data_IF_203951891359
#
_entry.id   IF_203951891359
#
_cell.length_a   1.000
_cell.length_b   1.000
_cell.length_c   1.000
_cell.angle_alpha   90.00
_cell.angle_beta   90.00
_cell.angle_gamma   90.00
#
_symmetry.space_group_name_H-M   'P 1'
#
loop_
_entity.id
_entity.type
_entity.pdbx_description
1 polymer ?
#
# COMPACT_ATOMS: atom_id res chain seq x y z
N UNK A 1 19.42 16.47 -0.78
CA UNK A 1 18.71 15.72 -0.46
C UNK A 1 18.16 13.96 0.45
N UNK A 2 17.47 13.98 1.48
CA UNK A 2 17.70 13.05 2.44
C UNK A 2 16.60 11.71 1.76
N UNK A 3 17.64 10.69 1.73
CA UNK A 3 17.12 9.00 1.52
C UNK A 3 17.34 8.30 2.53
N UNK A 4 16.19 8.13 2.94
CA UNK A 4 15.87 6.76 4.04
C UNK A 4 15.63 5.81 3.63
N UNK A 5 16.64 4.18 3.54
CA UNK A 5 16.16 3.17 2.91
C UNK A 5 16.34 1.87 4.22
N UNK A 6 15.02 1.42 3.82
CA UNK A 6 14.46 0.44 4.42
C UNK A 6 15.93 -1.02 4.65
N UNK A 7 16.37 -0.70 6.21
CA UNK A 7 16.84 -2.03 6.54
C UNK A 7 16.35 -3.16 6.31
N UNK A 8 15.32 -3.72 5.99
CA UNK A 8 15.06 -5.10 5.33
C UNK A 8 15.30 -5.44 3.73
N UNK A 9 16.20 -4.02 2.89
CA UNK A 9 16.41 -4.15 2.19
C UNK A 9 18.05 -4.82 1.75
N UNK A 10 18.20 -6.02 2.59
CA UNK A 10 19.12 -7.12 2.79
C UNK A 10 20.38 -6.34 1.84
N UNK A 11 21.13 -6.99 1.04
CA UNK A 11 22.61 -6.29 0.45
C UNK A 11 22.42 -5.13 -0.54
N UNK A 12 21.07 -4.82 -1.18
CA UNK A 12 20.42 -3.78 -1.96
C UNK A 12 21.09 -2.20 -1.10
N UNK A 13 20.01 -2.49 0.17
CA UNK A 13 20.39 -0.99 1.00
C UNK A 13 21.77 -0.32 0.45
N UNK A 14 23.10 -1.21 0.78
CA UNK A 14 24.29 -0.85 0.99
C UNK A 14 24.64 -0.86 -0.48
N UNK A 15 24.12 -1.37 -1.55
CA UNK A 15 24.70 -0.47 -2.97
C UNK A 15 23.80 0.93 -3.26
N UNK A 16 22.48 0.97 -2.96
CA UNK A 16 21.69 1.87 -3.04
C UNK A 16 21.75 3.06 -2.34
N UNK A 17 22.99 3.15 -0.81
CA UNK A 17 23.62 4.04 -0.28
C UNK A 17 24.47 4.65 -1.09
N UNK A 18 25.26 3.61 -1.12
CA UNK A 18 26.54 4.01 -1.86
C UNK A 18 26.43 4.80 -3.48
N UNK A 19 25.36 4.43 -4.11
CA UNK A 19 25.24 4.97 -4.84
C UNK A 19 24.46 6.55 -5.20
N UNK A 20 23.90 6.76 -4.21
CA UNK A 20 23.56 7.85 -4.01
C UNK A 20 24.24 8.90 -3.30
N UNK A 21 25.35 8.48 -2.02
CA UNK A 21 26.35 9.10 -1.91
C UNK A 21 27.38 9.34 -2.69
N UNK A 22 27.54 8.97 -3.37
CA UNK A 22 28.34 8.83 -4.83
C UNK A 22 27.68 10.02 -5.77
N UNK A 23 26.90 10.11 -5.67
CA UNK A 23 25.76 11.94 -6.28
C UNK A 23 25.46 12.99 -5.60
N UNK A 24 26.33 12.76 -4.00
CA UNK A 24 26.43 13.50 -3.06
C UNK A 24 24.62 13.98 -2.53
N UNK A 25 24.24 12.42 -2.02
CA UNK A 25 22.86 12.61 -1.28
C UNK A 25 23.30 12.40 0.17
N UNK A 26 22.86 12.93 0.99
CA UNK A 26 22.51 11.93 2.30
C UNK A 26 21.75 10.82 2.60
N UNK A 27 22.28 9.61 2.95
CA UNK A 27 21.65 8.57 2.95
C UNK A 27 21.87 7.91 4.84
N UNK A 28 20.39 7.51 4.97
CA UNK A 28 20.61 6.60 6.62
C UNK A 28 19.10 5.11 6.31
N UNK A 29 20.22 4.57 6.55
CA UNK A 29 19.53 2.99 6.70
C UNK A 29 18.70 2.68 8.12
N UNK A 30 17.22 2.28 7.57
CA UNK A 30 16.48 2.79 9.06
C UNK A 30 15.18 1.67 8.60
N UNK A 31 14.47 1.05 9.70
CA UNK A 31 13.28 0.58 9.49
C UNK A 31 12.37 1.48 9.19
N UNK A 32 11.13 1.04 7.97
CA UNK A 32 10.37 1.89 7.25
C UNK A 32 9.12 1.26 7.86
N UNK A 33 8.16 1.91 8.20
CA UNK A 33 6.70 1.43 8.05
C UNK A 33 5.70 1.23 6.83
N UNK A 34 6.34 2.26 6.01
CA UNK A 34 6.07 1.83 4.53
C UNK A 34 7.08 1.88 3.70
N UNK A 35 6.73 1.09 2.81
CA UNK A 35 7.86 1.52 1.60
C UNK A 35 9.25 0.93 1.73
N UNK A 36 10.14 1.18 0.45
CA UNK A 36 11.66 0.27 0.42
C UNK A 36 12.36 1.81 0.52
N UNK A 37 12.27 2.80 -0.27
CA UNK A 37 12.93 4.08 -0.23
C UNK A 37 11.88 5.34 -0.25
N UNK A 38 12.40 5.87 0.89
CA UNK A 38 12.09 7.34 1.18
C UNK A 38 12.79 8.77 0.95
N UNK A 39 12.23 9.66 0.03
CA UNK A 39 12.90 10.91 -0.39
C UNK A 39 12.40 11.71 0.21
N UNK A 40 13.44 12.60 1.12
CA UNK A 40 12.95 13.82 1.81
C UNK A 40 11.53 13.84 2.45
N UNK A 41 10.92 12.75 3.01
CA UNK A 41 10.04 12.08 3.61
C UNK A 41 8.50 12.48 2.53
N UNK A 42 8.67 12.54 1.23
CA UNK A 42 7.84 13.10 0.73
C UNK A 42 7.27 12.29 -0.73
N UNK A 43 8.19 11.64 -1.20
CA UNK A 43 7.95 10.39 -2.27
C UNK A 43 8.55 9.03 -2.10
N UNK A 44 7.86 8.45 -1.87
CA UNK A 44 8.04 6.81 -1.74
C UNK A 44 7.72 5.79 -2.59
N UNK A 45 9.25 5.09 -2.89
CA UNK A 45 8.93 3.63 -3.25
C UNK A 45 8.73 2.50 -2.66
N UNK A 46 8.12 1.75 -3.13
CA UNK A 46 8.16 0.11 -3.07
C UNK A 46 8.78 -0.67 -4.38
N UNK A 47 9.94 -0.95 -4.44
CA UNK A 47 10.88 -1.80 -4.97
C UNK A 47 10.66 -3.42 -5.02
N UNK A 48 10.41 -4.06 -6.25
CA UNK A 48 9.85 -5.15 -6.29
C UNK A 48 10.62 -5.76 -7.77
N UNK A 49 11.96 -7.06 -7.32
CA UNK A 49 12.32 -7.72 -8.28
C UNK A 49 10.72 -8.59 -9.10
N UNK A 50 11.12 -8.79 -10.56
CA UNK A 50 9.87 -9.24 -11.20
C UNK A 50 8.98 -10.51 -10.02
N UNK A 51 9.92 -11.38 -9.99
CA UNK A 51 9.56 -12.49 -9.61
C UNK A 51 8.82 -12.20 -7.80
N UNK A 52 9.14 -11.72 -6.97
CA UNK A 52 8.31 -11.05 -6.29
C UNK A 52 7.30 -10.46 -6.58
N UNK A 53 7.36 -9.10 -7.16
CA UNK A 53 5.74 -8.27 -8.42
C UNK A 53 4.84 -9.74 -8.38
N UNK A 54 5.53 -10.53 -9.26
CA UNK A 54 4.48 -11.63 -9.68
C UNK A 54 3.34 -12.66 -8.70
N UNK A 55 4.75 -13.06 -7.48
CA UNK A 55 4.42 -13.23 -5.80
C UNK A 55 3.41 -12.31 -5.34
N UNK A 56 3.38 -11.19 -5.23
CA UNK A 56 2.83 -10.54 -4.52
C UNK A 56 1.44 -9.73 -4.94
N UNK A 57 1.43 -10.00 -6.80
CA UNK A 57 0.10 -9.92 -7.63
C UNK A 57 -0.92 -11.05 -6.85
N UNK A 58 -0.32 -12.22 -6.98
CA UNK A 58 -1.04 -13.51 -6.34
C UNK A 58 -2.17 -13.65 -5.41
N UNK A 59 -1.29 -12.79 -3.89
CA UNK A 59 -1.75 -12.47 -2.92
C UNK A 59 -2.50 -11.09 -2.51
N UNK A 60 -1.95 -10.69 -3.48
CA UNK A 60 -2.76 -9.06 -3.60
C UNK A 60 -1.70 -7.86 -2.51
N UNK A 61 -0.42 -8.35 -2.37
CA UNK A 61 0.18 -7.47 -1.09
C UNK A 61 0.45 -6.62 -1.83
N UNK A 62 1.19 -6.55 -3.13
CA UNK A 62 1.25 -5.36 -3.68
C UNK A 62 0.78 -4.01 -3.90
N UNK A 63 -1.01 -4.59 -4.11
CA UNK A 63 -2.14 -3.32 -4.12
C UNK A 63 -2.22 -2.72 -2.55
N UNK A 64 -2.07 -3.71 -1.70
CA UNK A 64 -2.43 -3.09 -0.19
C UNK A 64 -1.28 -2.53 -0.07
N UNK A 65 0.57 -2.86 -0.44
CA UNK A 65 1.52 -1.80 -0.16
C UNK A 65 1.51 -0.12 -0.67
N UNK A 66 0.88 -0.60 -1.93
CA UNK A 66 0.77 1.01 -2.92
C UNK A 66 -0.39 1.49 -2.51
N UNK A 67 -1.53 1.25 -1.74
CA UNK A 67 -3.11 2.14 -1.07
C UNK A 67 -2.24 2.57 -0.07
N UNK A 68 -1.51 1.32 1.24
CA UNK A 68 -0.69 2.25 2.25
C UNK A 68 0.30 3.24 2.21
N UNK A 69 1.20 3.19 1.21
CA UNK A 69 1.58 4.29 0.62
C UNK A 69 1.35 5.71 0.21
N UNK A 70 -0.16 5.41 -0.22
CA UNK A 70 -0.95 6.51 -0.85
C UNK A 70 -1.81 7.09 0.12
N UNK A 71 -1.64 6.96 1.07
CA UNK A 71 -1.93 7.09 2.47
C UNK A 71 -0.80 8.21 3.37
N UNK A 72 0.52 7.91 2.84
CA UNK A 72 1.15 8.54 3.93
C UNK A 72 1.75 9.67 3.17
N UNK A 73 2.25 9.34 1.66
CA UNK A 73 3.37 10.06 0.92
C UNK A 73 2.57 11.05 -0.02
N UNK A 74 2.84 12.24 -0.51
CA UNK A 74 2.94 12.81 -1.67
C UNK A 74 2.83 12.35 -3.29
N UNK A 75 3.89 11.81 -3.09
CA UNK A 75 4.72 11.04 -4.43
C UNK A 75 4.50 9.55 -3.98
N UNK A 76 3.83 8.97 -4.43
CA UNK A 76 3.94 7.19 -4.20
C UNK A 76 4.44 6.12 -5.63
N UNK A 77 5.07 5.39 -5.63
CA UNK A 77 5.40 4.46 -6.76
C UNK A 77 5.78 3.21 -6.44
N UNK A 78 5.50 1.97 -7.72
CA UNK A 78 5.51 0.35 -7.25
C UNK A 78 6.90 0.52 -8.42
N UNK A 79 8.18 0.46 -7.77
CA UNK A 79 9.19 0.29 -9.03
C UNK A 79 9.32 -1.17 -9.06
N UNK A 80 9.46 -1.93 -10.27
CA UNK A 80 9.27 -3.16 -10.70
C UNK A 80 10.49 -3.51 -11.63
N UNK A 81 11.71 -4.11 -11.29
CA UNK A 81 12.76 -4.34 -11.51
C UNK A 81 12.58 -5.51 -12.48
N UNK A 82 13.06 -5.72 -13.73
CA UNK A 82 13.45 -7.22 -14.34
C UNK A 82 12.23 -6.94 -15.77
N UNK A 83 12.63 -8.19 -16.52
CA UNK A 83 12.01 -8.46 -17.42
C UNK A 83 11.37 -9.69 -17.39
N UNK A 84 10.06 -9.50 -17.55
CA UNK A 84 9.07 -10.40 -17.49
C UNK A 84 9.53 -11.76 -18.09
N UNK A 85 10.09 -11.82 -19.72
CA UNK A 85 10.07 -12.71 -20.37
C UNK A 85 11.24 -13.56 -19.70
N UNK A 86 12.17 -12.90 -19.84
CA UNK A 86 13.85 -13.39 -19.28
C UNK A 86 13.00 -14.40 -17.54
N UNK A 87 12.74 -13.84 -17.07
CA UNK A 87 12.15 -14.31 -15.57
C UNK A 87 11.48 -15.44 -15.80
N UNK A 88 10.40 -15.56 -17.21
CA UNK A 88 9.74 -16.67 -17.19
C UNK A 88 10.35 -17.64 -17.82
N UNK A 89 11.32 -17.38 -18.86
CA UNK A 89 12.43 -18.30 -19.43
C UNK A 89 13.63 -18.69 -18.71
N UNK A 90 13.86 -18.52 -17.50
CA UNK A 90 14.75 -19.07 -16.19
C UNK A 90 14.52 -19.38 -15.37
N UNK A 91 13.01 -19.71 -15.18
CA UNK A 91 11.81 -20.18 -14.06
C UNK A 91 11.45 -21.60 -14.27
N UNK A 92 12.66 -22.61 -14.47
CA UNK A 92 12.44 -24.24 -14.54
C UNK A 92 12.02 -25.02 -13.50
N UNK A 93 11.06 -25.80 -13.43
CA UNK A 93 10.74 -26.47 -12.32
C UNK A 93 10.93 -28.08 -13.21
N UNK A 94 11.29 -28.51 -12.02
CA UNK A 94 11.56 -30.13 -12.04
C UNK A 94 10.37 -30.60 -11.17
N UNK A 95 9.34 -31.68 -11.71
CA UNK A 95 8.40 -32.24 -11.26
C UNK A 95 8.18 -33.32 -12.34
N UNK A 96 8.01 -34.41 -11.63
CA UNK A 96 7.87 -35.50 -11.94
C UNK A 96 8.37 -36.39 -13.10
N UNK A 97 10.11 -36.01 -12.37
CA UNK A 97 11.55 -36.65 -13.35
C UNK A 97 11.62 -35.89 -14.83
N UNK A 98 10.97 -34.61 -15.19
CA UNK A 98 10.67 -34.21 -16.26
C UNK A 98 11.25 -32.68 -16.29
N UNK A 99 12.27 -31.77 -16.84
CA UNK A 99 12.44 -30.38 -16.07
C UNK A 99 11.25 -29.58 -17.23
N UNK A 100 9.95 -28.88 -16.47
CA UNK A 100 9.20 -27.89 -17.15
C UNK A 100 9.55 -26.19 -17.39
N UNK A 101 9.43 -25.83 -18.27
CA UNK A 101 9.54 -24.59 -18.37
C UNK A 101 8.36 -23.91 -18.42
N UNK A 102 8.11 -22.66 -17.27
CA UNK A 102 6.79 -21.90 -17.07
C UNK A 102 6.86 -21.24 -18.69
N UNK A 103 7.28 -20.84 -19.32
CA UNK A 103 7.16 -19.96 -20.56
C UNK A 103 6.18 -20.51 -21.24
N UNK A 104 6.08 -21.92 -21.92
CA UNK A 104 5.59 -22.46 -22.74
C UNK A 104 4.12 -22.21 -22.14
N UNK A 105 4.01 -23.21 -20.90
CA UNK A 105 2.30 -23.14 -20.62
C UNK A 105 1.88 -22.05 -19.92
N UNK A 106 2.55 -21.52 -18.99
CA UNK A 106 2.03 -19.86 -18.30
C UNK A 106 2.18 -18.42 -18.81
N UNK A 107 2.66 -18.52 -20.13
CA UNK A 107 3.20 -18.00 -20.84
C UNK A 107 2.20 -16.18 -20.66
N UNK A 108 0.86 -16.64 -21.47
CA UNK A 108 -0.26 -16.34 -21.48
C UNK A 108 -0.98 -15.57 -20.14
N UNK A 109 -0.91 -16.45 -19.09
CA UNK A 109 -1.59 -16.39 -18.14
C UNK A 109 -0.66 -14.95 -16.98
N UNK A 110 0.37 -15.26 -17.24
CA UNK A 110 1.12 -14.39 -16.48
C UNK A 110 1.37 -12.89 -17.22
N UNK A 111 1.25 -13.08 -18.61
CA UNK A 111 1.35 -11.97 -19.40
C UNK A 111 -0.24 -11.22 -19.20
N UNK A 112 -1.40 -11.72 -18.99
CA UNK A 112 -2.48 -11.09 -18.03
C UNK A 112 -2.84 -10.77 -17.28
N UNK A 113 -2.23 -11.56 -15.84
CA UNK A 113 -1.81 -10.91 -14.44
C UNK A 113 -0.81 -9.73 -14.85
N UNK A 114 0.20 -9.80 -15.18
CA UNK A 114 1.14 -8.25 -15.06
C UNK A 114 0.63 -7.40 -15.60
N UNK A 115 -0.23 -7.31 -17.07
CA UNK A 115 -0.21 -6.31 -17.45
C UNK A 115 -1.76 -5.84 -16.85
N UNK A 116 -2.80 -6.88 -15.98
CA UNK A 116 -3.34 -6.34 -15.42
C UNK A 116 -3.17 -5.68 -14.19
N UNK A 117 -2.64 -6.47 -13.91
CA UNK A 117 -2.08 -5.85 -12.25
C UNK A 117 -1.27 -4.02 -12.43
N UNK A 118 -0.20 -4.15 -13.31
CA UNK A 118 -0.13 -2.82 -13.83
C UNK A 118 -0.89 -1.41 -14.67
N UNK A 119 -1.84 -2.28 -14.49
CA UNK A 119 -3.34 -1.74 -15.29
C UNK A 119 -4.28 -1.12 -13.74
N UNK A 120 -4.01 -1.91 -12.91
CA UNK A 120 -4.96 -1.59 -11.87
C UNK A 120 -4.15 -0.93 -10.61
N UNK A 121 -2.22 -0.70 -10.39
CA UNK A 121 -1.49 -0.07 -9.95
C UNK A 121 -1.86 1.18 -10.39
N UNK A 122 -1.84 1.65 -11.74
CA UNK A 122 -2.37 2.62 -12.27
C UNK A 122 -3.67 3.55 -12.01
N UNK A 123 -4.45 3.18 -11.59
CA UNK A 123 -5.11 3.83 -10.86
C UNK A 123 -5.48 4.23 -9.63
N UNK A 124 -4.16 3.72 -8.86
CA UNK A 124 -4.02 4.77 -7.45
C UNK A 124 -2.54 5.22 -7.43
N UNK A 125 -1.49 4.89 -8.15
CA UNK A 125 0.10 4.74 -8.49
C UNK A 125 0.43 4.89 -9.10
N UNK A 126 2.10 5.06 -9.65
CA UNK A 126 2.33 5.09 -10.93
C UNK A 126 3.70 3.61 -10.38
N UNK A 127 3.04 2.84 -11.51
CA UNK A 127 4.27 1.85 -11.67
C UNK A 127 5.17 2.35 -12.10
N UNK A 128 6.41 1.75 -11.85
CA UNK A 128 7.84 2.18 -12.66
C UNK A 128 8.67 0.99 -13.07
N UNK A 129 8.71 0.71 -14.58
CA UNK A 129 9.37 -0.54 -14.84
C UNK A 129 10.61 -0.52 -15.63
N UNK A 130 11.82 -1.16 -14.87
CA UNK A 130 13.24 -1.00 -15.24
C UNK A 130 14.16 -2.31 -15.36
N UNK A 131 14.79 -2.53 -16.15
CA UNK A 131 15.71 -4.04 -16.27
C UNK A 131 16.71 -4.02 -15.01
N UNK A 132 17.32 -3.08 -14.54
CA UNK A 132 18.38 -3.38 -14.28
C UNK A 132 18.32 -2.66 -12.81
N UNK A 133 19.12 -2.84 -11.67
CA UNK A 133 19.04 -2.30 -10.16
C UNK A 133 19.69 -1.30 -10.51
N UNK A 134 20.81 -0.93 -11.11
CA UNK A 134 21.13 0.32 -11.62
C UNK A 134 20.49 1.67 -12.02
N UNK A 135 19.52 0.82 -13.25
CA UNK A 135 18.56 1.95 -13.73
C UNK A 135 17.81 2.21 -12.46
N UNK A 136 17.52 1.21 -11.42
CA UNK A 136 16.18 1.53 -10.85
C UNK A 136 16.33 2.53 -9.68
N UNK A 137 17.81 2.89 -9.19
CA UNK A 137 18.64 3.60 -8.50
C UNK A 137 18.54 5.00 -8.95
N UNK A 138 18.75 5.11 -10.45
CA UNK A 138 18.99 6.57 -11.60
C UNK A 138 17.30 6.98 -11.73
N UNK A 139 16.27 6.14 -11.87
CA UNK A 139 15.04 6.48 -12.00
C UNK A 139 14.54 6.80 -10.88
N UNK A 140 14.38 6.26 -9.49
CA UNK A 140 14.00 6.68 -8.30
C UNK A 140 14.48 7.81 -8.08
N UNK A 141 15.89 8.34 -8.13
CA UNK A 141 16.18 9.42 -8.09
C UNK A 141 15.88 11.30 -8.71
N UNK A 142 15.49 10.88 -10.05
CA UNK A 142 14.91 11.13 -11.21
C UNK A 142 13.65 11.60 -10.66
N UNK A 143 13.14 10.49 -10.73
CA UNK A 143 11.43 10.87 -10.24
C UNK A 143 11.06 12.00 -8.95
N UNK A 144 12.26 11.36 -7.95
CA UNK A 144 12.37 12.06 -6.69
C UNK A 144 12.40 13.50 -7.23
N UNK A 145 13.63 13.89 -7.41
CA UNK A 145 13.95 15.34 -7.95
C UNK A 145 12.75 16.20 -8.81
N UNK A 146 11.99 15.23 -9.56
CA UNK A 146 11.10 15.35 -10.72
C UNK A 146 9.68 16.36 -9.80
N UNK A 147 9.55 15.56 -8.84
CA UNK A 147 8.36 16.19 -7.96
C UNK A 147 8.79 16.59 -6.77
N UNK A 148 9.65 16.46 -6.10
CA UNK A 148 9.93 17.94 -5.37
C UNK A 148 10.33 18.70 -5.80
N UNK A 149 10.79 19.16 -7.04
CA UNK A 149 10.77 20.42 -8.02
C UNK A 149 9.48 21.28 -8.66
N UNK A 150 8.44 20.00 -8.18
CA UNK A 150 6.97 20.50 -8.39
C UNK A 150 6.96 19.98 -10.26
N UNK A 151 8.65 19.58 -11.20
CA UNK A 151 7.84 19.83 -12.74
C UNK A 151 7.21 18.38 -12.65
N UNK A 152 6.56 17.36 -11.90
CA UNK A 152 6.20 15.97 -11.49
C UNK A 152 4.69 16.28 -11.89
N UNK A 153 3.83 15.48 -13.02
CA UNK A 153 2.88 15.48 -12.94
C UNK A 153 2.45 13.88 -12.58
N UNK A 154 2.77 14.13 -11.72
CA UNK A 154 1.92 13.32 -10.80
C UNK A 154 0.34 13.38 -10.01
N UNK A 155 -0.26 12.31 -11.05
CA UNK A 155 -1.69 12.09 -10.34
C UNK A 155 -2.33 11.00 -9.46
N UNK A 156 -2.22 11.42 -8.42
CA UNK A 156 -2.70 10.39 -7.53
C UNK A 156 -4.33 10.14 -8.13
N UNK A 157 -5.56 9.39 -8.34
CA UNK A 157 -6.60 8.89 -8.28
C UNK A 157 -6.79 8.43 -6.94
N UNK A 158 -6.54 8.70 -5.75
CA UNK A 158 -6.86 8.39 -4.69
C UNK A 158 -7.07 10.13 -3.84
N UNK A 159 -8.30 9.72 -3.58
CA UNK A 159 -8.37 10.95 -2.73
C UNK A 159 -7.87 10.16 -1.21
N UNK A 160 -7.26 10.73 -0.79
CA UNK A 160 -6.71 10.68 0.73
C UNK A 160 -7.85 10.63 1.56
N UNK A 161 -8.25 9.81 2.15
CA UNK A 161 -9.22 9.85 3.22
C UNK A 161 -8.38 11.31 4.27
N UNK A 162 -8.11 12.51 4.16
CA UNK A 162 -7.63 13.11 5.32
C UNK A 162 -8.61 12.57 6.60
N UNK A 163 -7.55 11.93 7.62
CA UNK A 163 -7.68 11.71 8.59
C UNK A 163 -9.02 12.35 9.42
N UNK A 164 -10.01 11.66 9.49
CA UNK A 164 -10.98 12.90 10.46
C UNK A 164 -9.85 13.29 11.95
N UNK A 165 -9.71 14.54 11.97
CA UNK A 165 -9.74 14.56 13.65
C UNK A 165 -10.90 14.51 14.58
N UNK A 166 -11.97 14.35 14.25
CA UNK A 166 -12.59 14.05 15.00
C UNK A 166 -12.67 12.71 15.54
N UNK A 167 -12.86 12.93 17.15
CA UNK A 167 -12.42 11.73 18.05
C UNK A 167 -13.16 10.03 17.57
N UNK A 168 -14.80 10.10 17.06
CA UNK A 168 -16.17 9.80 16.83
C UNK A 168 -15.77 9.14 15.44
N UNK A 169 -15.02 10.16 14.43
CA UNK A 169 -14.74 9.29 12.97
C UNK A 169 -13.74 8.13 13.34
N UNK A 170 -12.49 8.64 14.00
CA UNK A 170 -11.45 7.81 14.69
C UNK A 170 -12.13 6.43 15.00
N UNK A 171 -12.66 6.43 16.07
CA UNK A 171 -13.51 5.71 16.85
C UNK A 171 -14.24 4.51 15.70
N UNK A 172 -15.02 5.33 15.35
CA UNK A 172 -15.85 4.55 13.97
C UNK A 172 -15.23 3.72 12.81
N UNK A 173 -14.00 4.40 12.37
CA UNK A 173 -12.93 3.97 11.18
C UNK A 173 -12.21 2.76 11.79
N UNK A 174 -11.80 2.40 13.08
CA UNK A 174 -11.18 1.38 13.67
C UNK A 174 -12.31 0.34 13.53
N UNK A 175 -13.25 0.22 13.74
CA UNK A 175 -14.12 -0.99 13.73
C UNK A 175 -14.41 -1.34 11.84
N UNK A 176 -14.05 -2.78 11.99
CA UNK A 176 -14.52 -4.02 11.32
C UNK A 176 -15.55 -3.28 10.27
N UNK A 177 -14.69 -2.86 9.03
CA UNK A 177 -16.53 -3.07 8.06
C UNK A 177 -17.06 -1.32 7.94
N UNK A 178 -16.27 -0.50 8.42
CA UNK A 178 -16.92 1.15 8.65
C UNK A 178 -15.41 1.72 7.98
N UNK A 179 -16.00 2.23 6.84
CA UNK A 179 -15.12 3.17 5.90
C UNK A 179 -15.72 4.65 6.28
N UNK A 180 -14.44 5.37 5.93
CA UNK A 180 -14.54 7.16 6.69
C UNK A 180 -15.83 7.85 6.10
N UNK A 181 -16.57 7.31 4.84
CA UNK A 181 -17.62 7.56 4.28
C UNK A 181 -19.00 7.05 5.00
N UNK A 182 -18.51 5.84 5.88
CA UNK A 182 -19.89 5.34 6.42
C UNK A 182 -19.49 6.06 7.96
N UNK A 183 -18.50 6.26 8.64
CA UNK A 183 -18.51 6.75 9.94
C UNK A 183 -19.13 8.42 9.69
N UNK A 184 -18.82 9.08 8.94
CA UNK A 184 -19.42 10.21 8.24
C UNK A 184 -21.15 10.16 8.19
N UNK A 185 -20.59 9.32 7.38
CA UNK A 185 -22.98 9.18 7.14
C UNK A 185 -23.24 8.43 8.52
N UNK A 186 -22.60 7.89 9.42
CA UNK A 186 -23.35 7.48 10.88
C UNK A 186 -23.41 8.69 11.78
N UNK A 187 -22.32 8.84 11.38
CA UNK A 187 -22.16 10.62 12.49
C UNK A 187 -23.31 11.61 12.54
N UNK A 188 -23.67 11.66 10.83
CA UNK A 188 -24.59 12.55 10.17
C UNK A 188 -26.18 12.58 10.52
N UNK A 189 -26.02 10.43 10.45
CA UNK A 189 -27.59 10.55 10.82
C UNK A 189 -28.18 10.95 11.59
N UNK A 190 -27.44 10.61 13.16
CA UNK A 190 -27.69 10.48 14.59
C UNK A 190 -27.17 11.85 15.23
N UNK A 191 -26.68 12.88 14.08
CA UNK A 191 -26.64 14.04 15.09
C UNK A 191 -25.50 13.73 16.17
N UNK A 192 -24.25 12.89 16.13
CA UNK A 192 -23.45 12.32 16.85
C UNK A 192 -22.24 13.06 16.97
N UNK A 193 -22.25 13.84 18.23
CA UNK A 193 -21.02 14.93 18.30
C UNK A 193 -19.97 15.02 19.20
N UNK A 194 -20.19 13.76 20.12
CA UNK A 194 -18.94 13.21 21.09
C UNK A 194 -19.35 11.62 20.85
N UNK A 195 -18.21 10.73 22.00
CA UNK A 195 -17.65 9.75 21.91
C UNK A 195 -19.61 9.09 22.85
N UNK A 196 -19.51 9.66 23.74
CA UNK A 196 -21.24 9.39 24.36
C UNK A 196 -22.22 9.40 23.46
N UNK A 197 -22.66 10.44 22.76
CA UNK A 197 -23.27 10.14 21.86
C UNK A 197 -23.43 8.56 20.99
N UNK A 198 -22.24 8.23 20.46
CA UNK A 198 -22.13 7.12 20.09
C UNK A 198 -22.08 5.63 21.14
N UNK A 199 -21.92 5.95 22.06
CA UNK A 199 -21.98 4.92 23.42
C UNK A 199 -23.42 4.75 23.12
N UNK A 200 -24.76 5.66 23.19
CA UNK A 200 -25.83 5.44 23.68
C UNK A 200 -26.47 4.86 22.12
N UNK A 201 -25.87 4.75 21.10
CA UNK A 201 -26.71 4.26 20.38
C UNK A 201 -26.68 2.41 20.53
N UNK A 202 -28.26 1.98 19.69
CA UNK A 202 -28.27 0.53 19.83
C UNK A 202 -27.78 0.47 18.18
N UNK A 203 -28.00 -1.40 18.78
CA UNK A 203 -27.80 -1.86 17.07
C UNK A 203 -28.80 -1.49 15.62
N UNK A 204 -29.91 -1.32 16.74
CA UNK A 204 -30.99 -0.97 15.72
C UNK A 204 -31.21 0.30 15.59
N UNK A 205 -30.31 1.24 16.02
CA UNK A 205 -30.29 2.12 15.40
C UNK A 205 -29.27 2.23 14.20
N UNK A 206 -28.24 1.43 14.40
CA UNK A 206 -26.85 1.46 13.21
C UNK A 206 -27.60 0.74 12.29
N UNK A 207 -28.42 -0.37 12.34
CA UNK A 207 -29.25 -0.96 11.64
C UNK A 207 -30.02 -0.24 10.42
N UNK A 208 -30.83 0.85 10.95
CA UNK A 208 -31.72 1.93 10.27
C UNK A 208 -31.04 2.85 9.13
N UNK A 209 -29.45 2.62 9.41
CA UNK A 209 -28.43 3.56 8.48
C UNK A 209 -28.65 2.88 7.39
N UNK A 210 -28.36 3.54 6.31
CA UNK A 210 -28.44 3.06 5.03
C UNK A 210 -27.22 2.66 4.73
N UNK A 211 -26.63 1.49 4.33
CA UNK A 211 -25.58 0.74 3.90
C UNK A 211 -24.48 0.28 5.22
N UNK A 212 -25.37 0.08 6.63
CA UNK A 212 -25.05 -0.39 7.80
C UNK A 212 -25.98 -1.76 7.77
N UNK A 213 -25.52 -2.83 7.74
CA UNK A 213 -26.16 -4.57 7.52
C UNK A 213 -25.71 -4.73 8.94
N UNK A 214 -26.49 -6.21 9.38
CA UNK A 214 -26.32 -6.65 10.56
C UNK A 214 -24.73 -6.81 11.18
N UNK A 215 -24.02 -7.47 10.52
CA UNK A 215 -22.60 -7.70 10.59
C UNK A 215 -21.92 -6.50 11.44
N UNK A 216 -22.08 -5.55 10.16
CA UNK A 216 -21.44 -4.51 10.72
C UNK A 216 -21.99 -3.23 11.84
N UNK A 217 -23.34 -3.58 12.20
CA UNK A 217 -23.62 -2.98 13.18
C UNK A 217 -23.71 -3.53 14.49
N UNK A 218 -23.56 -4.89 14.78
CA UNK A 218 -22.89 -5.87 15.85
C UNK A 218 -21.32 -5.53 15.50
N UNK A 219 -20.15 -5.31 14.76
CA UNK A 219 -19.56 -5.55 15.14
C UNK A 219 -18.74 -3.40 15.52
N UNK A 220 -19.44 -2.84 15.28
CA UNK A 220 -19.78 -1.45 15.81
C UNK A 220 -19.88 -1.74 17.21
N UNK A 221 -20.94 -1.77 17.37
CA UNK A 221 -21.83 -2.02 19.12
C UNK A 221 -21.04 -2.59 19.93
N UNK A 222 -20.21 -4.03 19.23
CA UNK A 222 -19.34 -4.44 20.18
C UNK A 222 -17.90 -4.13 20.56
N UNK A 223 -17.42 -3.28 19.46
CA UNK A 223 -16.54 -2.63 19.95
C UNK A 223 -16.35 -1.80 21.00
N UNK A 224 -17.09 -0.97 20.62
CA UNK A 224 -17.75 0.24 21.34
C UNK A 224 -18.19 -0.17 22.76
N UNK A 225 -18.49 -1.01 23.13
CA UNK A 225 -19.23 -1.60 24.24
C UNK A 225 -18.21 -2.70 25.13
N UNK A 226 -17.21 -3.04 24.32
CA UNK A 226 -15.84 -4.03 24.50
C UNK A 226 -15.37 -3.62 25.87
N UNK A 227 -15.56 -3.83 27.29
CA UNK A 227 -15.27 -3.32 28.32
C UNK A 227 -16.11 -3.00 29.70
N UNK A 228 -17.13 -3.62 28.86
CA UNK A 228 -18.25 -3.47 30.22
C UNK A 228 -18.49 -4.67 30.94
N UNK A 229 -17.96 -5.69 30.57
CA UNK A 229 -18.53 -6.71 31.04
C UNK A 229 -16.75 -8.07 31.22
N UNK A 230 -15.50 -7.84 31.85
CA UNK A 230 -14.83 -8.46 32.82
C UNK A 230 -14.22 -8.24 33.78
N UNK A 231 -15.83 -7.62 34.85
CA UNK A 231 -15.02 -7.46 36.34
C UNK A 231 -16.29 -8.26 36.92
N UNK A 232 -16.15 -9.48 36.96
CA UNK A 232 -16.50 -10.68 37.67
C UNK A 232 -15.93 -11.85 37.55
N UNK A 233 -14.83 -12.02 37.64
CA UNK A 233 -14.27 -13.12 38.07
C UNK A 233 -13.13 -13.20 39.32
#
# INVERSE_FOLDING_TARGET
MNISIDSREKGRRFRAAKHYEDKGHDTSVKSLDVGDYVFDDRVVFEYKEIGDFMGSVLNESVFNEALNQAQVFDFHYVLVQGNLRSWLESNWRYVNNKWHNRYDKYLHSSLGRYFGALRRLRTFTCPVLVETEEQAFDEMLLQAIKCLDGKSKFYSNVTRPVPSQDPVDVLLTSCKGVSSKKAEHIRKTHNICNVYDLMNLTVNDLKMIEGIGDKTSNNIYEFIHKGEGDDDL
#
